data_IF_034331408015
#
_entry.id   IF_034331408015
#
_cell.length_a   1.000
_cell.length_b   1.000
_cell.length_c   1.000
_cell.angle_alpha   90.00
_cell.angle_beta   90.00
_cell.angle_gamma   90.00
#
_symmetry.space_group_name_H-M   'P 1'
#
loop_
_entity.id
_entity.type
_entity.pdbx_description
1 polymer ?
#
# COMPACT_ATOMS: atom_id res chain seq x y z
N UNK A 1 22.80 -51.06 -9.84
CA UNK A 1 21.48 -50.71 -10.28
C UNK A 1 21.10 -49.97 -9.46
N UNK A 2 21.30 -48.32 -10.62
CA UNK A 2 21.12 -46.93 -9.74
C UNK A 2 19.80 -46.17 -9.21
N UNK A 3 19.14 -45.16 -8.41
CA UNK A 3 19.94 -43.86 -9.03
C UNK A 3 20.84 -43.01 -7.86
N UNK A 4 21.53 -42.02 -9.03
CA UNK A 4 22.08 -41.12 -8.27
C UNK A 4 20.95 -39.56 -8.02
N UNK A 5 21.10 -39.53 -6.47
CA UNK A 5 19.69 -38.58 -6.40
C UNK A 5 20.71 -37.10 -6.72
N UNK A 6 20.68 -36.14 -7.13
CA UNK A 6 20.58 -34.66 -7.60
C UNK A 6 20.95 -33.95 -6.79
N UNK A 7 21.92 -32.66 -6.86
CA UNK A 7 22.27 -31.59 -6.71
C UNK A 7 21.11 -30.80 -6.37
N UNK A 8 20.93 -29.84 -5.33
CA UNK A 8 19.53 -28.78 -5.09
C UNK A 8 20.43 -27.47 -4.98
N UNK A 9 20.55 -26.43 -6.11
CA UNK A 9 20.61 -25.63 -6.34
C UNK A 9 19.36 -24.79 -5.64
N UNK A 10 19.62 -23.63 -5.42
CA UNK A 10 18.73 -22.74 -4.78
C UNK A 10 18.67 -21.90 -3.45
N UNK A 11 20.18 -21.26 -2.98
CA UNK A 11 20.05 -20.25 -2.61
C UNK A 11 19.23 -19.01 -3.02
N UNK A 12 18.09 -18.92 -2.73
CA UNK A 12 17.51 -17.77 -2.39
C UNK A 12 18.22 -16.94 -0.91
N UNK A 13 19.24 -15.81 -1.94
CA UNK A 13 20.09 -14.70 -1.31
C UNK A 13 19.38 -13.79 -0.55
N UNK A 14 18.47 -14.12 0.72
CA UNK A 14 18.08 -12.94 1.59
C UNK A 14 18.72 -11.59 1.93
N UNK A 15 19.18 -10.77 1.42
CA UNK A 15 19.83 -9.27 1.73
C UNK A 15 20.07 -9.46 3.17
N UNK A 16 21.08 -8.64 3.52
CA UNK A 16 21.06 -9.28 5.13
C UNK A 16 20.77 -7.80 5.87
N UNK A 17 19.82 -8.21 7.13
CA UNK A 17 19.33 -6.95 7.45
C UNK A 17 19.68 -5.73 7.67
N UNK A 18 21.34 -5.52 7.68
CA UNK A 18 22.11 -4.47 7.44
C UNK A 18 22.07 -3.39 6.24
N UNK A 19 22.12 -4.30 5.33
CA UNK A 19 21.83 -3.67 3.58
C UNK A 19 20.95 -3.33 3.17
N UNK A 20 19.99 -4.06 3.81
CA UNK A 20 18.50 -3.56 3.60
C UNK A 20 18.14 -1.73 4.57
N UNK A 21 18.42 -2.17 5.24
CA UNK A 21 18.47 -0.45 6.13
C UNK A 21 19.18 0.19 6.04
N UNK A 22 20.22 0.44 4.98
CA UNK A 22 21.06 1.49 3.96
C UNK A 22 20.05 1.52 2.74
N UNK A 23 20.00 0.72 1.90
CA UNK A 23 18.76 0.65 1.06
C UNK A 23 17.97 1.43 1.17
N UNK A 24 16.90 1.28 2.10
CA UNK A 24 16.15 2.05 2.54
C UNK A 24 16.03 3.59 3.63
N UNK A 25 17.23 3.38 3.68
CA UNK A 25 17.69 5.09 4.47
C UNK A 25 18.10 6.16 3.07
N UNK A 26 18.77 5.46 2.24
CA UNK A 26 19.30 5.43 0.33
C UNK A 26 18.21 6.06 -0.05
N UNK A 27 17.15 5.25 0.34
CA UNK A 27 16.26 5.45 -1.28
C UNK A 27 14.85 6.54 -0.54
N UNK A 28 15.05 6.56 0.86
CA UNK A 28 14.20 7.82 1.89
C UNK A 28 14.94 9.08 1.68
N UNK A 29 16.09 9.59 1.40
CA UNK A 29 16.93 10.22 1.34
C UNK A 29 17.04 10.81 -0.49
N UNK A 30 16.68 9.95 -0.97
CA UNK A 30 16.25 10.20 -2.42
C UNK A 30 14.91 10.71 -2.56
N UNK A 31 13.95 10.55 -1.92
CA UNK A 31 12.33 11.02 -1.78
C UNK A 31 12.97 12.39 -1.45
N UNK A 32 12.91 12.04 -0.15
CA UNK A 32 13.13 13.67 0.19
C UNK A 32 14.47 14.69 -0.31
N UNK A 33 14.99 14.16 -1.50
CA UNK A 33 15.86 15.00 -2.03
C UNK A 33 15.32 16.12 -3.25
N UNK A 34 15.67 17.12 -3.26
CA UNK A 34 15.07 18.40 -3.92
C UNK A 34 15.52 17.91 -5.74
N UNK A 35 16.58 17.29 -5.77
CA UNK A 35 17.35 16.60 -7.06
C UNK A 35 16.80 15.19 -7.67
N UNK A 36 16.08 14.42 -7.23
CA UNK A 36 15.32 13.25 -7.37
C UNK A 36 14.15 14.04 -8.97
N UNK A 37 14.08 13.51 -9.79
CA UNK A 37 13.02 13.75 -10.65
C UNK A 37 11.40 12.58 -10.26
N UNK A 38 10.38 13.08 -10.55
CA UNK A 38 9.52 12.43 -10.44
C UNK A 38 9.63 11.11 -11.17
N UNK A 39 9.80 10.95 -12.30
CA UNK A 39 10.08 9.83 -12.98
C UNK A 39 11.12 8.81 -12.22
N UNK A 40 11.83 9.15 -11.42
CA UNK A 40 12.91 8.54 -10.53
C UNK A 40 12.86 7.80 -9.29
N UNK A 41 11.73 8.87 -9.01
CA UNK A 41 10.66 8.71 -7.58
C UNK A 41 9.39 7.58 -7.88
N UNK A 42 8.90 8.19 -8.92
CA UNK A 42 7.96 6.45 -9.42
C UNK A 42 9.05 5.29 -9.59
N UNK A 43 9.90 5.05 -10.29
CA UNK A 43 10.93 4.20 -10.47
C UNK A 43 11.03 3.20 -9.35
N UNK A 44 11.09 3.79 -8.24
CA UNK A 44 11.29 2.94 -6.60
C UNK A 44 10.61 2.40 -6.03
N UNK A 45 8.70 2.67 -6.55
CA UNK A 45 7.53 2.18 -5.96
C UNK A 45 7.64 0.94 -6.77
N UNK A 46 7.48 0.10 -5.89
CA UNK A 46 6.78 -1.44 -6.13
C UNK A 46 6.01 -1.78 -7.38
N UNK A 47 6.30 -2.75 -8.11
CA UNK A 47 5.06 -2.61 -9.48
C UNK A 47 3.94 -3.31 -9.14
N UNK A 48 3.25 -3.45 -9.74
CA UNK A 48 1.77 -4.24 -9.93
C UNK A 48 1.92 -5.56 -9.05
N UNK A 49 2.93 -5.97 -9.75
CA UNK A 49 2.70 -7.55 -9.53
C UNK A 49 3.21 -7.49 -8.31
N UNK A 50 3.36 -7.25 -7.62
CA UNK A 50 4.56 -6.71 -5.83
C UNK A 50 3.18 -6.19 -5.45
N UNK A 51 1.88 -6.00 -5.48
CA UNK A 51 0.57 -5.42 -5.06
C UNK A 51 -0.03 -6.40 -3.52
N UNK A 52 -0.60 -6.13 -3.52
CA UNK A 52 -1.55 -6.95 -2.27
C UNK A 52 -2.03 -8.49 -3.12
N UNK A 53 -2.51 -9.32 -2.36
CA UNK A 53 -2.56 -10.41 -2.29
C UNK A 53 -4.48 -10.35 -2.25
N UNK A 54 -4.83 -11.28 -2.82
CA UNK A 54 -6.47 -11.05 -2.83
C UNK A 54 -6.97 -11.61 -0.95
N UNK A 55 -6.55 -12.45 -0.49
CA UNK A 55 -6.75 -12.70 1.08
C UNK A 55 -6.67 -11.12 1.88
N UNK A 56 -5.28 -10.36 1.53
CA UNK A 56 -4.72 -9.30 2.74
C UNK A 56 -6.15 -8.61 1.89
N UNK A 57 -6.62 -8.19 0.53
CA UNK A 57 -7.29 -7.47 0.10
C UNK A 57 -8.95 -7.49 0.73
N UNK A 58 -8.92 -8.89 0.93
CA UNK A 58 -10.59 -9.40 1.37
C UNK A 58 -10.44 -9.06 2.97
N UNK A 59 -9.51 -9.13 3.74
CA UNK A 59 -9.40 -9.08 4.72
C UNK A 59 -9.81 -7.83 5.45
N UNK A 60 -9.21 -6.81 4.81
CA UNK A 60 -9.07 -5.34 4.84
C UNK A 60 -10.69 -5.09 4.54
N UNK A 61 -11.42 -5.55 3.28
CA UNK A 61 -12.81 -5.03 2.61
C UNK A 61 -13.37 -5.73 4.37
N UNK A 62 -13.02 -6.64 4.55
CA UNK A 62 -14.44 -7.23 5.45
C UNK A 62 -14.03 -6.12 7.26
N UNK A 63 -12.19 -5.78 7.92
CA UNK A 63 -12.33 -5.11 8.35
C UNK A 63 -13.37 -3.27 8.61
N UNK A 64 -13.16 -3.30 7.11
CA UNK A 64 -14.09 -2.11 7.03
C UNK A 64 -15.50 -1.57 6.56
N UNK A 65 -16.32 -2.87 6.56
CA UNK A 65 -17.61 -3.07 6.08
C UNK A 65 -18.11 -3.93 7.23
N UNK A 66 -17.33 -4.95 8.28
CA UNK A 66 -17.78 -5.36 8.92
C UNK A 66 -17.52 -4.86 10.27
N UNK A 67 -18.54 -4.36 11.08
CA UNK A 67 -18.57 -3.39 11.97
C UNK A 67 -17.12 -3.51 12.64
N UNK A 68 -16.20 -3.06 13.55
CA UNK A 68 -15.39 -3.46 14.28
C UNK A 68 -15.43 -4.28 15.66
N UNK A 69 -14.45 -5.41 16.09
CA UNK A 69 -14.76 -6.17 17.11
C UNK A 69 -14.08 -5.43 18.09
N UNK A 70 -14.59 -4.72 18.47
CA UNK A 70 -14.39 -4.20 20.05
C UNK A 70 -15.21 -5.46 20.88
N UNK A 71 -14.35 -6.29 21.36
CA UNK A 71 -14.18 -7.27 22.54
C UNK A 71 -14.60 -6.50 24.05
N UNK A 72 -16.43 -6.08 23.60
CA UNK A 72 -16.91 -5.45 24.89
C UNK A 72 -18.53 -5.86 25.44
N UNK A 73 -18.30 -7.05 25.82
CA UNK A 73 -19.46 -7.45 26.44
C UNK A 73 -20.87 -6.31 26.97
N UNK A 74 -21.73 -6.34 26.37
CA UNK A 74 -22.98 -6.39 27.28
C UNK A 74 -24.08 -5.75 26.27
N UNK A 75 -25.57 -7.08 25.80
CA UNK A 75 -26.60 -6.37 25.80
C UNK A 75 -27.31 -5.26 24.81
N UNK A 76 -27.00 -5.39 23.59
CA UNK A 76 -28.54 -4.46 22.98
C UNK A 76 -28.38 -4.99 21.56
N UNK A 77 -29.74 -5.78 21.71
CA UNK A 77 -30.52 -5.75 20.70
C UNK A 77 -30.56 -4.63 19.42
N UNK A 78 -29.64 -4.76 18.97
CA UNK A 78 -29.47 -3.85 17.73
C UNK A 78 -29.32 -4.74 16.49
N UNK A 79 -30.07 -5.28 16.04
CA UNK A 79 -30.23 -5.68 14.24
C UNK A 79 -28.96 -4.37 13.60
N UNK A 80 -27.56 -5.08 13.59
CA UNK A 80 -26.94 -4.08 12.23
C UNK A 80 -27.49 -4.58 10.93
N UNK A 81 -28.28 -4.05 10.49
CA UNK A 81 -28.79 -4.72 9.22
C UNK A 81 -27.80 -3.94 8.35
N UNK A 82 -27.04 -4.34 7.62
CA UNK A 82 -25.96 -3.90 6.48
C UNK A 82 -26.60 -3.46 5.40
N UNK A 83 -27.37 -2.65 5.24
CA UNK A 83 -28.40 -1.87 4.21
C UNK A 83 -27.28 -1.64 3.04
N UNK A 84 -25.79 -1.27 2.99
CA UNK A 84 -25.04 -1.23 1.29
C UNK A 84 -24.84 -2.28 0.69
N UNK A 85 -25.43 -2.43 -0.28
CA UNK A 85 -25.31 -3.37 -1.37
C UNK A 85 -24.29 -2.93 -1.98
N UNK A 86 -23.97 -2.17 -2.01
CA UNK A 86 -22.68 -1.02 -3.01
C UNK A 86 -21.85 -0.06 -2.08
N UNK A 87 -21.18 0.43 -2.20
CA UNK A 87 -20.07 1.19 -1.75
C UNK A 87 -20.04 2.20 -3.39
N UNK A 88 -20.09 3.42 -3.37
CA UNK A 88 -19.79 4.17 -4.67
C UNK A 88 -18.49 4.64 -4.52
N UNK A 89 -17.56 4.81 -5.65
CA UNK A 89 -16.16 5.35 -5.09
C UNK A 89 -15.88 6.52 -6.58
N UNK A 90 -15.32 7.68 -6.18
CA UNK A 90 -14.94 8.28 -7.03
C UNK A 90 -13.86 8.39 -8.07
N UNK A 91 -13.36 8.12 -9.22
CA UNK A 91 -12.72 8.04 -9.38
C UNK A 91 -12.00 9.38 -10.56
N UNK A 92 -12.21 10.49 -9.66
CA UNK A 92 -11.25 11.52 -9.71
C UNK A 92 -10.75 12.16 -8.67
N UNK A 93 -9.03 12.52 -8.76
CA UNK A 93 -8.09 12.45 -7.39
C UNK A 93 -8.73 13.65 -7.14
N UNK A 94 -9.09 13.90 -5.53
CA UNK A 94 -9.56 15.22 -5.23
C UNK A 94 -8.58 15.99 -4.99
N UNK A 95 -7.66 16.32 -5.19
CA UNK A 95 -6.39 16.85 -5.21
C UNK A 95 -6.08 17.87 -6.77
N UNK A 96 -6.26 17.06 -7.52
CA UNK A 96 -5.47 17.35 -9.13
C UNK A 96 -7.05 17.51 -9.65
N UNK A 97 -8.29 16.80 -9.55
CA UNK A 97 -9.38 16.79 -10.58
C UNK A 97 -9.11 15.65 -11.20
N UNK A 98 -8.45 15.20 -12.01
CA UNK A 98 -7.84 14.37 -12.95
C UNK A 98 -8.68 12.84 -12.55
N UNK A 99 -8.94 12.25 -13.63
CA UNK A 99 -8.88 11.37 -14.18
C UNK A 99 -7.75 9.76 -13.15
N UNK A 100 -7.89 9.49 -12.10
CA UNK A 100 -7.14 8.13 -11.40
C UNK A 100 -7.06 7.13 -12.82
N UNK A 101 -5.55 7.01 -12.84
CA UNK A 101 -4.79 5.96 -14.05
C UNK A 101 -4.20 4.99 -13.25
N UNK A 102 -3.33 5.09 -12.01
CA UNK A 102 -2.53 4.26 -11.35
C UNK A 102 -3.31 4.61 -9.66
N UNK A 103 -3.77 3.92 -9.38
CA UNK A 103 -4.23 3.61 -7.91
C UNK A 103 -3.06 3.22 -6.67
N UNK A 104 -2.66 4.37 -5.87
CA UNK A 104 -1.77 3.75 -5.06
C UNK A 104 -2.33 3.64 -3.45
N UNK A 105 -2.08 2.87 -2.67
CA UNK A 105 -2.28 2.41 -1.27
C UNK A 105 -1.09 2.17 -0.35
N UNK A 106 -0.99 2.35 0.51
CA UNK A 106 -0.28 1.97 1.56
C UNK A 106 -0.61 0.62 2.16
N UNK A 107 0.56 -0.41 2.21
CA UNK A 107 0.08 -1.76 3.15
C UNK A 107 -0.30 -1.99 4.10
N UNK A 108 0.35 -0.77 5.07
CA UNK A 108 -0.19 -1.00 6.88
C UNK A 108 -1.61 -0.02 6.82
N UNK A 109 -2.52 0.30 5.85
CA UNK A 109 -3.46 0.84 5.91
C UNK A 109 -4.93 -0.14 5.30
N UNK A 110 -5.68 -0.21 6.90
CA UNK A 110 -6.82 -0.75 6.85
C UNK A 110 -7.90 -0.30 6.67
N UNK A 111 -7.60 1.06 6.09
CA UNK A 111 -8.68 1.84 5.08
C UNK A 111 -9.26 1.51 3.88
N UNK A 112 -10.85 1.66 3.16
CA UNK A 112 -10.88 1.44 1.51
C UNK A 112 -10.44 3.06 1.26
N UNK A 113 -9.21 3.11 1.35
CA UNK A 113 -9.20 5.14 0.49
C UNK A 113 -7.55 4.49 -0.05
N UNK A 114 -7.87 4.68 -1.66
CA UNK A 114 -6.82 4.88 -1.85
C UNK A 114 -6.31 6.34 -2.54
N UNK A 115 -4.87 6.87 -3.72
CA UNK A 115 -5.02 8.26 -3.82
C UNK A 115 -4.14 7.65 -5.56
N UNK A 116 -4.82 9.02 -6.41
CA UNK A 116 -3.60 8.27 -7.64
C UNK A 116 -1.96 9.08 -7.29
N UNK A 117 -1.14 7.51 -8.04
CA UNK A 117 0.30 7.93 -7.62
C UNK A 117 0.60 9.00 -7.83
N UNK A 118 0.87 9.42 -9.19
CA UNK A 118 1.35 10.40 -9.77
C UNK A 118 1.07 11.57 -8.99
N UNK A 119 -0.04 11.94 -9.01
CA UNK A 119 0.04 12.96 -8.59
C UNK A 119 0.21 13.43 -6.82
N UNK A 120 -0.05 11.80 -6.41
CA UNK A 120 0.37 11.87 -4.78
C UNK A 120 2.32 12.41 -4.59
N UNK A 121 2.70 11.76 -5.59
CA UNK A 121 4.69 11.88 -5.45
C UNK A 121 4.46 13.20 -6.15
N UNK A 122 3.94 13.30 -7.02
CA UNK A 122 4.26 15.22 -7.47
C UNK A 122 3.95 16.52 -6.11
N UNK A 123 2.74 15.82 -5.46
CA UNK A 123 2.39 16.70 -4.24
C UNK A 123 3.36 16.69 -3.22
N UNK A 124 4.29 15.12 -3.15
CA UNK A 124 5.04 15.00 -1.83
C UNK A 124 6.33 15.53 -2.35
N UNK A 125 6.42 15.87 -3.46
CA UNK A 125 8.26 16.22 -3.76
C UNK A 125 8.21 17.98 -3.67
N UNK A 126 6.45 18.35 -3.51
CA UNK A 126 6.42 20.18 -3.39
C UNK A 126 6.24 20.30 -2.09
N UNK A 127 6.17 19.63 -1.26
CA UNK A 127 5.73 19.65 0.35
C UNK A 127 6.12 19.35 1.61
N UNK A 128 6.69 18.01 0.91
CA UNK A 128 7.76 17.22 1.56
C UNK A 128 6.39 16.41 2.77
N UNK A 129 5.64 16.35 2.61
CA UNK A 129 4.74 15.46 3.53
C UNK A 129 4.35 13.89 3.27
N UNK A 130 4.88 13.08 3.30
CA UNK A 130 4.68 11.47 2.85
C UNK A 130 3.93 10.84 4.14
N UNK A 131 2.57 11.86 4.23
CA UNK A 131 1.54 11.21 4.86
C UNK A 131 0.47 10.85 3.97
N UNK A 132 -0.47 9.66 4.44
CA UNK A 132 -1.33 9.35 3.34
C UNK A 132 -2.41 10.07 3.90
N UNK A 133 -2.89 10.04 2.76
CA UNK A 133 -4.12 11.68 2.63
C UNK A 133 -5.50 10.64 3.18
N UNK A 134 -6.12 9.42 3.58
CA UNK A 134 -7.05 8.81 4.30
C UNK A 134 -6.69 9.23 5.43
N UNK A 135 -5.58 8.54 6.29
CA UNK A 135 -5.52 7.85 7.65
C UNK A 135 -4.62 8.90 8.52
N UNK A 136 -3.58 9.65 7.30
CA UNK A 136 -3.22 11.14 8.07
C UNK A 136 -2.06 10.26 8.95
N UNK A 137 -1.46 8.85 8.63
CA UNK A 137 -0.48 8.25 9.26
C UNK A 137 1.54 8.41 8.34
N UNK A 138 2.28 8.38 8.75
CA UNK A 138 3.32 8.76 8.01
C UNK A 138 3.73 7.41 7.19
N UNK A 139 4.60 7.37 6.33
CA UNK A 139 4.76 6.21 5.54
C UNK A 139 5.94 5.91 4.90
N UNK A 140 6.69 4.98 4.85
CA UNK A 140 7.85 5.25 3.53
C UNK A 140 7.36 4.75 2.70
N UNK A 141 8.12 5.31 1.43
CA UNK A 141 7.88 4.64 -0.14
C UNK A 141 7.34 3.09 -0.17
N UNK A 142 8.36 2.28 0.56
CA UNK A 142 8.31 1.09 0.26
C UNK A 142 6.86 0.11 0.59
N UNK A 143 6.15 1.56 1.71
CA UNK A 143 4.99 1.01 1.91
C UNK A 143 3.72 1.26 0.71
N UNK A 144 4.22 1.67 -0.06
CA UNK A 144 3.01 2.26 -1.15
C UNK A 144 3.06 0.37 -2.40
N UNK A 145 1.93 0.10 -2.32
CA UNK A 145 1.33 -0.77 -3.35
C UNK A 145 0.61 0.06 -4.40
N UNK A 146 1.05 -0.80 -5.75
CA UNK A 146 -0.42 -0.34 -7.02
C UNK A 146 -1.40 -1.25 -6.35
N UNK A 147 -2.66 -0.88 -6.07
CA UNK A 147 -4.08 -1.02 -6.13
C UNK A 147 -4.55 -2.07 -7.27
N UNK A 148 -4.54 -3.35 -7.69
CA UNK A 148 -5.28 -3.71 -8.98
C UNK A 148 -6.62 -3.55 -8.98
N UNK A 149 -7.40 -2.59 -8.45
CA UNK A 149 -8.70 -1.90 -8.16
C UNK A 149 -9.02 -2.42 -9.98
#
# INVERSE_FOLDING_TARGET
MAPPTTMTEGQHGGVAPAEGRLLNQARNWLVLSRSATHKLVLSLVPKEQDGENFNDALARVCCCVGGGTETGNADSDSDIEVVADSVSVNLRFPMTGSRIKITGQFKPCVHMGCFELEAFVELNQRSRWWQCPTCLKNYSLDNIIIDPS
#
